data_IF_378979440592
#
_entry.id   IF_378979440592
#
_cell.length_a   1.000
_cell.length_b   1.000
_cell.length_c   1.000
_cell.angle_alpha   90.00
_cell.angle_beta   90.00
_cell.angle_gamma   90.00
#
_symmetry.space_group_name_H-M   'P 1'
#
loop_
_entity.id
_entity.type
_entity.pdbx_description
1 polymer ?
#
# COMPACT_ATOMS: atom_id res chain seq x y z
N UNK A 1 -7.26 -8.51 -0.28
CA UNK A 1 -6.43 -10.18 0.00
C UNK A 1 -7.09 -10.42 1.77
N UNK A 2 -6.57 -12.04 2.08
CA UNK A 2 -6.60 -12.13 3.28
C UNK A 2 -5.40 -13.07 3.88
N UNK A 3 -4.25 -13.00 4.44
CA UNK A 3 -3.21 -13.86 4.68
C UNK A 3 -3.63 -14.74 6.13
N UNK A 4 -3.61 -15.66 6.55
CA UNK A 4 -3.06 -16.51 7.70
C UNK A 4 -1.54 -16.74 7.97
N UNK A 5 -1.19 -15.35 8.81
CA UNK A 5 0.59 -15.03 9.06
C UNK A 5 0.88 -15.72 10.25
N UNK A 6 -0.17 -15.98 11.11
CA UNK A 6 0.14 -17.17 12.50
C UNK A 6 -0.28 -17.86 12.87
N UNK A 7 -0.49 -18.92 13.29
CA UNK A 7 -1.29 -20.05 14.05
C UNK A 7 -0.22 -20.26 15.14
N UNK A 8 -0.80 -19.92 16.69
CA UNK A 8 -0.37 -20.67 17.78
C UNK A 8 -1.17 -21.75 18.43
N UNK A 9 -0.82 -22.75 18.56
CA UNK A 9 -1.22 -24.03 19.48
C UNK A 9 -0.49 -24.10 20.86
N UNK A 10 -1.56 -24.06 21.63
CA UNK A 10 -1.48 -24.27 23.11
C UNK A 10 -2.26 -25.61 23.89
N UNK A 11 -2.01 -26.32 24.71
CA UNK A 11 -2.72 -27.55 25.02
C UNK A 11 -3.71 -27.19 25.25
N UNK A 12 -4.73 -26.25 25.30
CA UNK A 12 -6.45 -26.08 25.38
C UNK A 12 -6.57 -24.73 24.18
N UNK A 13 -6.12 -24.13 23.29
CA UNK A 13 -6.18 -23.14 23.04
C UNK A 13 -5.89 -22.98 21.50
N UNK A 14 -6.35 -22.61 20.61
CA UNK A 14 -5.13 -22.22 19.94
C UNK A 14 -5.81 -20.38 19.00
N UNK A 15 -4.78 -19.83 18.63
CA UNK A 15 -5.18 -18.24 18.51
C UNK A 15 -4.27 -18.42 16.79
N UNK A 16 -5.14 -17.43 15.83
CA UNK A 16 -4.86 -17.57 14.30
C UNK A 16 -5.13 -16.08 13.65
N UNK A 17 -4.04 -15.88 13.71
CA UNK A 17 -3.92 -14.23 13.20
C UNK A 17 -3.64 -13.91 12.03
N UNK A 18 -4.75 -13.47 11.40
CA UNK A 18 -4.77 -13.13 9.91
C UNK A 18 -4.78 -11.25 9.42
N UNK A 19 -4.24 -10.93 8.72
CA UNK A 19 -3.90 -10.07 8.12
C UNK A 19 -4.78 -9.23 6.47
N UNK A 20 -5.86 -8.73 6.63
CA UNK A 20 -6.46 -8.14 5.95
C UNK A 20 -5.93 -6.79 5.02
N UNK A 21 -6.17 -6.86 3.61
CA UNK A 21 -5.17 -5.77 3.31
C UNK A 21 -6.90 -5.15 1.51
N UNK A 22 -7.09 -4.18 1.67
CA UNK A 22 -7.88 -3.24 0.49
C UNK A 22 -7.40 -2.67 0.16
N UNK A 23 -7.53 -2.16 -0.70
CA UNK A 23 -7.51 -0.45 -1.15
C UNK A 23 -8.83 0.58 -0.83
N UNK A 24 -9.60 -0.29 -0.67
CA UNK A 24 -10.75 0.10 0.16
C UNK A 24 -11.68 -0.14 1.23
N UNK A 25 -11.89 0.65 2.38
CA UNK A 25 -12.09 0.63 3.74
C UNK A 25 -12.88 -0.50 3.54
N UNK A 26 -14.46 -0.33 3.03
CA UNK A 26 -15.56 -1.02 2.90
C UNK A 26 -15.16 -2.95 2.79
N UNK A 27 -14.06 -2.71 1.54
CA UNK A 27 -13.88 -4.06 1.29
C UNK A 27 -13.05 -4.74 2.50
N UNK A 28 -12.58 -4.39 3.51
CA UNK A 28 -11.50 -4.59 4.83
C UNK A 28 -12.75 -4.94 5.37
N UNK A 29 -13.67 -4.33 5.88
CA UNK A 29 -14.89 -4.54 7.19
C UNK A 29 -15.36 -5.46 6.61
N UNK A 30 -15.94 -5.74 5.11
CA UNK A 30 -16.65 -6.62 4.75
C UNK A 30 -15.72 -8.23 5.10
N UNK A 31 -14.38 -8.25 4.83
CA UNK A 31 -13.72 -9.77 5.45
C UNK A 31 -13.52 -9.30 6.55
N UNK A 32 -13.61 -8.42 7.63
CA UNK A 32 -13.58 -8.74 8.63
C UNK A 32 -15.02 -9.23 8.98
N UNK A 33 -15.67 -9.03 8.57
CA UNK A 33 -17.03 -9.60 9.31
C UNK A 33 -17.34 -11.11 9.01
N UNK A 34 -16.76 -11.52 7.78
CA UNK A 34 -16.49 -12.93 7.10
C UNK A 34 -15.75 -13.75 8.19
N UNK A 35 -14.84 -13.19 8.86
CA UNK A 35 -14.26 -13.79 10.00
C UNK A 35 -14.72 -13.72 11.15
N UNK A 36 -15.52 -12.80 11.39
CA UNK A 36 -16.00 -12.68 12.84
C UNK A 36 -17.47 -13.80 13.11
N UNK A 37 -18.49 -13.79 11.66
CA UNK A 37 -19.21 -14.81 11.43
C UNK A 37 -19.14 -16.48 11.82
N UNK A 38 -17.69 -16.64 10.61
CA UNK A 38 -16.32 -18.20 10.96
C UNK A 38 -16.27 -17.79 12.49
N UNK A 39 -15.78 -17.51 12.92
CA UNK A 39 -15.21 -17.43 14.42
C UNK A 39 -16.97 -17.84 15.67
N UNK A 40 -17.38 -16.90 15.12
CA UNK A 40 -19.23 -17.23 15.95
C UNK A 40 -19.51 -18.70 15.89
N UNK A 41 -19.27 -19.21 14.77
CA UNK A 41 -19.82 -20.32 13.96
C UNK A 41 -18.84 -21.77 14.48
N UNK A 42 -17.89 -21.26 14.74
CA UNK A 42 -16.53 -22.17 15.41
C UNK A 42 -15.96 -21.95 16.78
N UNK A 43 -17.46 -21.25 17.72
CA UNK A 43 -17.16 -21.16 18.84
C UNK A 43 -16.12 -19.93 19.28
N UNK A 44 -15.38 -19.32 18.69
CA UNK A 44 -14.06 -18.76 18.66
C UNK A 44 -14.42 -16.87 19.33
N UNK A 45 -13.25 -16.50 20.00
CA UNK A 45 -13.55 -15.39 19.99
C UNK A 45 -12.77 -14.60 19.20
N UNK A 46 -13.62 -13.35 18.39
CA UNK A 46 -12.57 -12.83 17.34
C UNK A 46 -12.79 -11.11 17.95
N UNK A 47 -11.36 -10.31 17.47
CA UNK A 47 -11.23 -9.35 17.68
C UNK A 47 -10.70 -8.72 16.66
N UNK A 48 -10.66 -7.17 16.16
CA UNK A 48 -10.13 -6.99 14.53
C UNK A 48 -9.12 -5.32 15.35
N UNK A 49 -7.94 -5.40 14.76
CA UNK A 49 -7.09 -4.41 15.39
C UNK A 49 -6.03 -3.90 14.12
N UNK A 50 -5.35 -2.90 14.78
CA UNK A 50 -4.52 -1.91 14.05
C UNK A 50 -4.66 -1.61 12.27
N UNK A 51 -6.35 -1.05 12.25
CA UNK A 51 -6.68 -0.75 10.74
C UNK A 51 -5.60 -0.02 10.36
N UNK A 52 -5.51 -0.14 9.06
CA UNK A 52 -4.75 0.99 7.74
C UNK A 52 -5.67 1.13 7.14
N UNK A 53 -5.59 2.27 6.75
CA UNK A 53 -6.58 3.01 5.63
C UNK A 53 -6.16 2.54 4.32
N UNK A 54 -7.03 2.13 3.47
CA UNK A 54 -7.08 1.89 2.07
C UNK A 54 -7.03 2.86 1.35
N UNK A 55 -5.82 3.07 0.15
CA UNK A 55 -5.96 4.45 -0.39
C UNK A 55 -6.23 3.81 -2.16
N UNK A 56 -7.69 4.48 -2.52
CA UNK A 56 -7.91 3.83 -3.94
C UNK A 56 -7.17 5.02 -4.85
N UNK A 57 -6.83 4.46 -6.19
CA UNK A 57 -6.18 5.14 -7.32
C UNK A 57 -6.99 5.71 -7.71
N UNK A 58 -6.51 7.38 -8.14
CA UNK A 58 -7.27 7.95 -8.56
C UNK A 58 -6.83 8.05 -10.09
N UNK A 59 -7.46 8.21 -11.39
CA UNK A 59 -7.32 7.93 -12.41
C UNK A 59 -7.18 9.31 -13.37
N UNK A 60 -8.08 10.43 -12.50
CA UNK A 60 -7.72 11.86 -12.83
C UNK A 60 -7.07 12.33 -12.10
N UNK A 61 -6.18 12.16 -11.46
CA UNK A 61 -4.66 12.35 -10.30
C UNK A 61 -4.29 13.29 -11.55
N UNK A 62 -3.68 14.48 -10.95
CA UNK A 62 -3.03 15.68 -11.91
C UNK A 62 -1.62 15.28 -11.61
N UNK A 63 -1.08 14.78 -10.13
CA UNK A 63 0.22 14.34 -9.69
C UNK A 63 0.65 13.07 -10.48
N UNK A 64 -0.04 12.23 -11.00
CA UNK A 64 -0.09 11.09 -11.62
C UNK A 64 0.17 11.33 -13.17
N UNK A 65 -0.78 12.35 -13.57
CA UNK A 65 -0.34 12.65 -14.76
C UNK A 65 1.21 13.26 -15.02
N UNK A 66 1.57 14.49 -14.62
CA UNK A 66 2.89 15.07 -14.06
C UNK A 66 4.32 14.14 -13.96
N UNK A 67 3.86 13.23 -13.25
CA UNK A 67 4.44 12.09 -12.68
C UNK A 67 5.04 10.93 -14.22
N UNK A 68 3.96 10.51 -14.84
CA UNK A 68 3.74 9.92 -16.17
C UNK A 68 4.54 10.62 -17.06
N UNK A 69 4.76 11.96 -17.52
CA UNK A 69 4.82 12.59 -18.51
C UNK A 69 6.64 13.07 -18.18
N UNK A 70 6.79 13.03 -17.01
CA UNK A 70 8.46 13.66 -16.31
C UNK A 70 9.25 12.41 -16.63
N UNK A 71 8.68 11.19 -16.13
CA UNK A 71 9.00 9.99 -16.49
C UNK A 71 9.38 9.71 -18.13
N UNK A 72 8.65 9.53 -18.39
CA UNK A 72 8.38 9.74 -20.39
C UNK A 72 9.17 10.00 -20.67
N UNK A 73 9.59 11.47 -20.68
CA UNK A 73 10.56 12.51 -20.88
C UNK A 73 12.20 11.90 -20.48
N UNK A 74 12.22 11.61 -19.50
CA UNK A 74 13.75 11.36 -18.68
C UNK A 74 13.96 10.02 -19.53
N UNK A 75 13.09 8.83 -19.49
CA UNK A 75 13.38 7.88 -19.90
C UNK A 75 13.20 6.97 -20.85
N UNK A 76 12.00 7.83 -21.66
CA UNK A 76 11.58 7.49 -23.18
C UNK A 76 11.34 6.22 -22.84
N UNK A 77 10.31 5.74 -21.83
CA UNK A 77 9.53 4.50 -21.57
C UNK A 77 8.49 5.29 -20.64
N UNK A 78 7.01 4.58 -20.51
CA UNK A 78 6.19 4.56 -19.89
C UNK A 78 6.58 3.94 -18.44
N UNK A 79 5.99 4.54 -17.05
CA UNK A 79 6.00 3.91 -15.51
C UNK A 79 5.23 2.98 -15.63
N UNK A 80 5.76 1.69 -14.94
CA UNK A 80 4.46 0.84 -14.45
C UNK A 80 3.50 0.91 -13.13
N UNK A 81 2.45 1.86 -13.60
CA UNK A 81 1.84 1.96 -12.38
C UNK A 81 1.06 0.69 -12.02
N UNK A 82 1.42 0.57 -10.85
CA UNK A 82 0.81 -0.41 -9.80
C UNK A 82 0.24 -0.51 -8.78
N UNK A 83 -0.64 -1.87 -8.28
CA UNK A 83 -1.44 -1.30 -6.93
C UNK A 83 -0.23 -2.33 -6.69
N UNK A 84 -0.97 -2.12 -5.38
CA UNK A 84 0.73 -3.19 -4.25
C UNK A 84 -0.71 -3.48 -2.90
N UNK A 85 0.02 -4.77 -2.71
CA UNK A 85 -0.94 -5.33 -1.66
C UNK A 85 -0.62 -4.81 0.00
N UNK A 86 -0.30 -3.72 0.52
CA UNK A 86 0.76 -2.84 1.41
C UNK A 86 -0.39 -1.60 1.98
N UNK A 87 -0.28 -0.98 3.17
CA UNK A 87 -0.21 -0.23 3.65
C UNK A 87 0.70 0.83 3.43
N UNK A 88 0.75 2.04 2.48
CA UNK A 88 1.19 2.93 2.22
C UNK A 88 0.88 4.27 2.77
N UNK A 89 1.59 5.23 3.25
CA UNK A 89 1.65 5.88 4.11
C UNK A 89 0.99 7.18 3.70
N UNK A 90 0.75 7.05 2.19
CA UNK A 90 -0.60 7.76 1.66
C UNK A 90 -1.77 7.78 2.01
N UNK A 91 -2.06 6.53 2.40
CA UNK A 91 -3.32 6.06 3.01
C UNK A 91 -3.84 6.85 4.18
N UNK A 92 -2.58 6.89 5.07
CA UNK A 92 -2.86 7.70 6.49
C UNK A 92 -3.49 9.17 6.12
N UNK A 93 -2.35 9.81 5.21
CA UNK A 93 -2.70 11.47 4.73
C UNK A 93 -4.15 11.35 4.47
N UNK A 94 -4.41 10.31 3.48
CA UNK A 94 -5.58 10.72 2.45
C UNK A 94 -6.88 11.24 3.70
N UNK A 95 -6.69 10.03 5.09
CA UNK A 95 -8.30 10.20 5.64
C UNK A 95 -8.26 11.70 6.34
N UNK A 96 -7.27 12.39 7.18
CA UNK A 96 -7.62 14.10 7.18
C UNK A 96 -7.01 14.80 6.38
N UNK A 97 -6.78 14.28 5.00
CA UNK A 97 -6.65 15.32 3.63
C UNK A 97 -7.23 14.62 2.78
N UNK A 98 -8.67 14.93 2.79
CA UNK A 98 -9.47 13.72 1.82
C UNK A 98 -9.25 14.41 -0.15
N UNK A 99 -8.83 15.35 0.20
CA UNK A 99 -8.42 16.34 -0.99
C UNK A 99 -7.13 16.48 -1.75
N UNK A 100 -5.99 15.92 -0.88
CA UNK A 100 -4.99 16.10 -1.27
C UNK A 100 -4.36 15.01 -2.32
N UNK A 101 -3.90 15.17 -3.60
CA UNK A 101 -3.13 14.39 -4.26
C UNK A 101 -1.90 14.00 -4.35
N UNK A 102 -1.90 12.96 -4.48
CA UNK A 102 -0.56 12.03 -3.98
C UNK A 102 -0.37 11.16 -4.86
N UNK A 103 1.15 10.71 -4.63
CA UNK A 103 1.45 9.58 -5.58
C UNK A 103 2.79 8.72 -4.98
N UNK A 104 2.73 7.90 -4.78
CA UNK A 104 3.96 6.77 -4.25
C UNK A 104 4.98 6.84 -5.28
N UNK A 105 6.10 7.06 -4.99
CA UNK A 105 7.24 6.70 -6.10
C UNK A 105 8.50 6.30 -5.20
N UNK A 106 9.40 5.38 -5.65
CA UNK A 106 10.78 4.99 -4.94
C UNK A 106 11.33 4.19 -6.49
N UNK A 107 12.87 3.86 -5.05
CA UNK A 107 13.50 3.29 -6.21
C UNK A 107 13.14 1.55 -6.25
N UNK A 108 13.50 1.18 -7.12
CA UNK A 108 13.58 -0.63 -7.04
C UNK A 108 13.85 -1.58 -5.44
N UNK A 109 12.88 -2.04 -4.57
CA UNK A 109 12.89 -2.89 -3.94
C UNK A 109 12.99 -4.46 -4.09
N UNK A 110 13.60 -5.18 -3.92
CA UNK A 110 13.03 -6.62 -3.41
C UNK A 110 13.49 -7.25 -2.54
N UNK A 111 12.46 -8.18 -1.68
CA UNK A 111 12.64 -8.91 -0.85
C UNK A 111 12.02 -8.21 0.87
N UNK A 112 11.09 -7.05 0.41
CA UNK A 112 10.53 -6.51 1.43
C UNK A 112 10.21 -6.48 2.70
N UNK A 113 10.82 -5.97 3.80
CA UNK A 113 10.23 -6.54 5.11
C UNK A 113 11.28 -8.31 5.36
N UNK A 114 12.00 -8.34 4.92
CA UNK A 114 12.87 -9.94 5.54
C UNK A 114 14.39 -9.88 5.33
N UNK A 115 14.51 -10.64 5.63
CA UNK A 115 16.62 -10.71 6.19
C UNK A 115 17.28 -10.39 4.32
N UNK A 116 16.44 -10.89 3.60
CA UNK A 116 17.30 -10.54 2.00
C UNK A 116 16.48 -9.07 1.46
N UNK A 117 16.62 -8.33 2.28
CA UNK A 117 15.72 -7.00 1.82
C UNK A 117 16.80 -6.37 0.47
N UNK A 118 16.82 -5.85 -0.29
CA UNK A 118 18.23 -5.06 -1.40
C UNK A 118 17.17 -4.33 -2.02
N UNK A 119 18.21 -3.11 -2.15
CA UNK A 119 17.97 -1.93 -3.36
C UNK A 119 18.47 -2.41 -4.68
N UNK A 120 17.91 -2.13 -6.18
CA UNK A 120 18.42 -2.05 -7.14
C UNK A 120 19.09 -0.86 -7.08
N UNK A 121 20.82 -0.86 -6.91
CA UNK A 121 21.41 0.73 -6.85
C UNK A 121 21.01 1.72 -8.12
N UNK A 122 21.68 1.32 -9.46
CA UNK A 122 21.21 2.43 -10.16
C UNK A 122 19.77 2.95 -10.46
N UNK A 123 18.72 2.27 -9.83
CA UNK A 123 17.12 2.74 -9.76
C UNK A 123 17.25 3.38 -8.68
N UNK A 124 17.96 3.87 -7.40
CA UNK A 124 18.20 4.80 -6.64
C UNK A 124 18.51 5.82 -7.38
N UNK A 125 19.41 6.03 -9.12
CA UNK A 125 19.71 7.22 -9.46
C UNK A 125 18.66 7.82 -10.01
N UNK A 126 17.76 7.07 -10.98
CA UNK A 126 16.70 7.29 -11.74
C UNK A 126 15.39 7.55 -10.56
N UNK A 127 15.21 7.08 -9.57
CA UNK A 127 14.58 8.01 -8.44
C UNK A 127 14.93 9.33 -8.32
N UNK A 128 16.38 9.47 -7.83
CA UNK A 128 16.52 10.71 -7.82
C UNK A 128 16.23 11.66 -8.82
N UNK A 129 16.67 11.13 -9.89
CA UNK A 129 16.61 12.30 -10.99
C UNK A 129 14.87 12.73 -11.44
N UNK A 130 14.25 11.54 -11.28
CA UNK A 130 12.68 12.10 -11.39
C UNK A 130 11.91 12.58 -10.27
N UNK A 131 12.83 12.35 -9.08
CA UNK A 131 11.89 13.40 -7.80
C UNK A 131 12.63 14.85 -8.60
N UNK A 132 13.73 15.06 -8.74
CA UNK A 132 14.30 16.41 -8.39
C UNK A 132 13.52 17.15 -10.39
N UNK A 133 13.51 16.83 -10.63
CA UNK A 133 12.50 16.93 -12.39
C UNK A 133 11.10 17.07 -11.74
N UNK A 134 10.66 16.10 -11.08
CA UNK A 134 9.38 16.67 -10.95
C UNK A 134 9.07 17.63 -9.49
N UNK A 135 10.06 17.87 -8.65
CA UNK A 135 9.78 19.09 -7.77
C UNK A 135 10.34 20.41 -8.72
N UNK A 136 11.07 20.28 -9.70
CA UNK A 136 11.23 21.84 -10.55
C UNK A 136 10.04 21.74 -11.08
N UNK A 137 8.67 20.98 -11.69
CA UNK A 137 7.75 20.77 -12.58
C UNK A 137 6.20 21.29 -11.71
N UNK A 138 6.68 21.36 -10.20
CA UNK A 138 5.16 21.62 -9.68
C UNK A 138 5.27 22.77 -9.20
N UNK A 139 3.83 23.85 -9.91
CA UNK A 139 3.60 24.90 -9.60
C UNK A 139 3.75 25.86 -8.72
N UNK A 140 4.62 26.98 -8.65
CA UNK A 140 4.76 28.16 -7.89
C UNK A 140 3.30 28.41 -7.24
N UNK A 141 2.86 28.49 -6.55
CA UNK A 141 1.44 29.27 -6.06
C UNK A 141 1.76 30.89 -5.89
#
# INVERSE_FOLDING_TARGET
>A
SLNVGVVTMGDDSAEIICLIRSLIDSGKEYVVSMLESLGTLAGAKTSAKGSYPGWQPDASSPVMALVRETYQRLFNSTPNIQVIHAGLECGLFKKPYPDMDMVSIGPTITGPHSPDEQVHIESVGHYWTLLTELLKAIPVK
#
